data_IF_366633095113
#
_entry.id   IF_366633095113
#
_cell.length_a   1.000
_cell.length_b   1.000
_cell.length_c   1.000
_cell.angle_alpha   90.00
_cell.angle_beta   90.00
_cell.angle_gamma   90.00
#
_symmetry.space_group_name_H-M   'P 1'
#
loop_
_entity.id
_entity.type
_entity.pdbx_description
1 polymer ?
#
# COMPACT_ATOMS: atom_id res chain seq x y z
N UNK A 1 -13.96 -1.15 -9.13
CA UNK A 1 -12.56 -0.79 -8.55
C UNK A 1 -12.32 0.48 -9.94
N UNK A 2 -12.26 1.71 -9.20
CA UNK A 2 -12.07 2.48 -10.54
C UNK A 2 -10.15 3.47 -10.34
N UNK A 3 -9.54 3.69 -11.18
CA UNK A 3 -8.11 4.47 -11.06
C UNK A 3 -8.30 5.75 -10.90
N UNK A 4 -7.92 6.81 -10.19
CA UNK A 4 -8.00 7.95 -10.49
C UNK A 4 -6.38 8.39 -10.40
N UNK A 5 -5.93 9.43 -11.09
CA UNK A 5 -4.66 9.98 -10.97
C UNK A 5 -5.17 11.42 -10.15
N UNK A 6 -4.23 11.44 -9.44
CA UNK A 6 -4.24 12.47 -8.42
C UNK A 6 -2.94 13.66 -9.00
N UNK A 7 -2.91 14.99 -9.31
CA UNK A 7 -2.29 15.71 -9.68
C UNK A 7 -1.90 16.66 -8.54
N UNK A 8 -0.72 16.19 -8.07
CA UNK A 8 -0.05 16.72 -6.48
C UNK A 8 1.39 17.77 -7.09
N UNK A 9 0.98 18.95 -6.45
CA UNK A 9 2.21 19.59 -6.20
C UNK A 9 2.97 19.92 -4.71
N UNK A 10 4.24 20.24 -4.80
CA UNK A 10 4.81 20.32 -3.72
C UNK A 10 6.23 21.88 -3.55
N UNK A 11 5.82 22.51 -2.74
CA UNK A 11 7.12 23.15 -2.43
C UNK A 11 6.96 24.48 -3.49
N UNK A 12 5.76 25.19 -4.04
CA UNK A 12 5.61 26.07 -4.67
C UNK A 12 4.83 26.92 -4.46
N UNK A 13 4.81 28.46 -4.11
CA UNK A 13 4.40 29.58 -3.85
C UNK A 13 4.68 29.95 -2.50
N UNK A 14 6.29 29.03 -2.36
CA UNK A 14 6.74 29.95 -0.85
C UNK A 14 7.93 30.96 -1.69
N UNK A 15 8.01 31.81 -0.65
CA UNK A 15 9.26 32.50 -0.44
C UNK A 15 10.46 32.12 0.10
N UNK A 16 11.39 31.95 -0.81
CA UNK A 16 12.75 31.27 -0.18
C UNK A 16 13.84 31.90 0.47
N UNK A 17 13.84 33.40 0.33
CA UNK A 17 14.28 34.18 1.40
C UNK A 17 13.69 33.92 2.58
N UNK A 18 12.68 33.64 2.80
CA UNK A 18 11.87 33.39 3.84
C UNK A 18 12.31 32.55 5.30
N UNK A 19 13.19 32.41 6.15
CA UNK A 19 13.59 31.64 6.71
C UNK A 19 12.52 29.99 7.13
N UNK A 20 11.35 30.94 8.00
CA UNK A 20 10.16 29.62 8.17
C UNK A 20 9.53 29.30 6.88
N UNK A 21 9.74 29.68 5.75
CA UNK A 21 9.17 28.94 4.33
C UNK A 21 10.03 27.87 3.83
N UNK A 22 11.55 28.19 4.08
CA UNK A 22 12.36 27.06 3.48
C UNK A 22 12.02 25.63 3.59
N UNK A 23 11.88 25.48 5.12
CA UNK A 23 11.43 23.72 5.26
C UNK A 23 10.02 23.55 4.25
N UNK A 24 9.46 24.51 3.53
CA UNK A 24 8.50 23.52 2.73
C UNK A 24 9.00 23.88 0.88
N UNK A 25 10.14 23.82 1.16
CA UNK A 25 10.50 24.10 -0.82
C UNK A 25 11.11 22.86 -1.14
N UNK A 26 11.32 22.35 -2.28
CA UNK A 26 12.10 21.12 -2.84
C UNK A 26 13.28 21.81 -2.73
N UNK A 27 14.72 20.95 -2.67
CA UNK A 27 15.78 21.32 -2.74
C UNK A 27 16.13 20.62 -4.08
N UNK A 28 17.61 21.28 -4.90
CA UNK A 28 17.93 20.89 -6.01
C UNK A 28 18.55 19.25 -5.53
N UNK A 29 18.90 18.02 -5.88
CA UNK A 29 19.38 17.01 -5.68
C UNK A 29 21.11 17.56 -5.88
N UNK A 30 21.51 18.08 -7.21
CA UNK A 30 22.74 18.63 -7.62
C UNK A 30 23.30 19.48 -6.09
N UNK A 31 22.24 20.82 -6.47
CA UNK A 31 23.59 21.68 -5.65
C UNK A 31 22.73 21.84 -4.08
N UNK A 32 22.30 21.24 -3.80
CA UNK A 32 21.61 21.14 -2.22
C UNK A 32 21.13 22.47 -2.21
N UNK A 33 20.22 23.47 -3.11
CA UNK A 33 19.57 24.45 -2.83
C UNK A 33 18.31 24.69 -3.20
N UNK A 34 17.29 25.64 -2.30
CA UNK A 34 16.01 25.56 -2.90
C UNK A 34 15.93 25.86 -3.63
N UNK A 35 14.48 24.81 -4.62
CA UNK A 35 14.65 25.23 -6.40
C UNK A 35 13.77 26.47 -6.46
N UNK A 36 14.48 27.78 -7.11
CA UNK A 36 13.69 28.85 -6.76
C UNK A 36 13.77 29.29 -8.77
N UNK A 37 13.08 30.49 -9.17
CA UNK A 37 13.83 31.37 -9.90
C UNK A 37 12.91 32.83 -9.84
N UNK A 38 13.55 33.45 -10.18
CA UNK A 38 12.64 34.85 -9.96
C UNK A 38 12.64 35.36 -8.32
N UNK A 39 12.99 35.04 -7.67
CA UNK A 39 12.93 35.23 -6.21
C UNK A 39 11.54 34.65 -5.65
N UNK A 40 11.10 33.08 -6.42
CA UNK A 40 9.46 32.51 -6.14
C UNK A 40 10.08 31.08 -6.06
N UNK A 41 10.46 30.16 -5.14
CA UNK A 41 9.64 28.86 -5.33
C UNK A 41 9.39 27.89 -6.36
N UNK A 42 9.71 27.33 -6.98
CA UNK A 42 9.74 26.29 -7.54
C UNK A 42 8.56 25.24 -7.37
N UNK A 43 7.30 24.55 -7.57
CA UNK A 43 6.64 23.74 -7.38
C UNK A 43 7.56 22.22 -8.48
N UNK A 44 7.58 21.24 -7.45
CA UNK A 44 7.92 19.98 -8.25
C UNK A 44 6.47 19.51 -8.67
N UNK A 45 5.69 19.04 -9.85
CA UNK A 45 4.67 18.14 -9.95
C UNK A 45 4.84 16.42 -10.05
N UNK A 46 4.21 16.07 -9.52
CA UNK A 46 4.04 14.51 -9.71
C UNK A 46 2.39 14.24 -9.73
N UNK A 47 2.56 13.14 -10.35
CA UNK A 47 1.32 12.26 -10.96
C UNK A 47 1.25 11.33 -10.09
N UNK A 48 0.15 10.76 -9.10
CA UNK A 48 -0.28 10.03 -8.24
C UNK A 48 -1.60 9.12 -8.34
N UNK A 49 -1.03 7.32 -9.15
CA UNK A 49 -2.28 6.92 -9.09
C UNK A 49 -2.73 6.48 -7.85
N UNK A 50 -4.24 6.19 -7.61
CA UNK A 50 -4.94 5.72 -6.41
C UNK A 50 -6.00 4.93 -7.18
N UNK A 51 -6.73 3.97 -6.01
CA UNK A 51 -7.99 2.64 -6.31
C UNK A 51 -8.44 3.06 -5.70
N UNK A 52 -10.10 3.92 -6.43
CA UNK A 52 -11.35 4.30 -5.79
C UNK A 52 -12.51 3.27 -5.76
N UNK A 53 -12.89 3.03 -4.94
CA UNK A 53 -14.39 2.64 -4.70
C UNK A 53 -13.57 0.92 -4.80
N UNK A 54 -13.06 0.87 -3.38
CA UNK A 54 -12.28 -0.91 -3.99
C UNK A 54 -12.14 -0.97 -2.65
N UNK A 55 -12.44 -2.51 -2.04
CA UNK A 55 -12.37 -3.13 -1.09
C UNK A 55 -11.49 -4.52 -1.63
N UNK A 56 -10.47 -4.70 -0.13
CA UNK A 56 -9.82 -6.28 -0.14
C UNK A 56 -10.14 -6.55 0.70
N UNK A 57 -10.18 -8.07 0.43
CA UNK A 57 -10.01 -8.97 1.64
C UNK A 57 -8.90 -9.35 1.86
N UNK A 58 -7.91 -9.72 3.24
CA UNK A 58 -6.57 -10.55 3.17
C UNK A 58 -6.90 -11.47 4.08
N UNK A 59 -6.71 -12.94 3.74
CA UNK A 59 -6.36 -14.08 4.08
C UNK A 59 -4.72 -14.23 4.80
N UNK A 60 -4.35 -14.20 5.79
CA UNK A 60 -2.93 -14.78 6.43
C UNK A 60 -2.76 -16.25 6.85
N UNK A 61 -2.07 -17.14 6.35
CA UNK A 61 -1.73 -18.08 6.74
C UNK A 61 -0.36 -18.32 7.54
N UNK A 62 -0.24 -18.78 8.55
CA UNK A 62 0.80 -18.56 9.04
C UNK A 62 1.25 -19.64 10.43
N UNK A 63 2.24 -19.83 11.36
CA UNK A 63 1.95 -20.58 12.42
C UNK A 63 1.37 -19.68 13.50
N UNK A 64 0.29 -20.22 14.48
CA UNK A 64 -0.79 -20.12 15.81
C UNK A 64 0.20 -18.27 16.21
N UNK A 65 1.33 -18.94 16.55
CA UNK A 65 2.28 -17.61 17.54
C UNK A 65 2.92 -16.31 16.68
N UNK A 66 2.69 -16.36 15.57
CA UNK A 66 3.40 -15.39 14.19
C UNK A 66 1.76 -14.59 14.06
N UNK A 67 0.80 -15.93 14.11
CA UNK A 67 -0.92 -15.02 13.83
C UNK A 67 -0.98 -14.28 15.05
N UNK A 68 -1.21 -15.00 15.88
CA UNK A 68 -1.23 -14.15 17.05
C UNK A 68 -0.39 -12.81 17.36
N UNK A 69 0.48 -12.68 17.41
CA UNK A 69 1.60 -11.45 17.18
C UNK A 69 0.82 -10.47 16.33
N UNK A 70 0.96 -10.85 15.03
CA UNK A 70 0.60 -9.85 14.52
C UNK A 70 -1.43 -9.12 14.74
N UNK A 71 -2.13 -10.56 14.90
CA UNK A 71 -3.25 -9.95 15.30
C UNK A 71 -3.55 -8.77 16.55
N UNK A 72 -2.66 -9.07 17.72
CA UNK A 72 -2.67 -7.73 18.85
C UNK A 72 -1.95 -6.50 18.18
N UNK A 73 -1.10 -6.34 17.87
CA UNK A 73 -0.59 -5.61 16.60
C UNK A 73 -1.62 -4.79 15.64
N UNK A 74 -2.14 -5.46 15.02
CA UNK A 74 -3.24 -4.84 14.42
C UNK A 74 -4.61 -4.09 14.92
N UNK A 75 -4.27 -4.99 16.48
CA UNK A 75 -5.99 -4.59 17.15
C UNK A 75 -5.16 -2.96 17.95
N UNK A 76 -3.82 -3.06 18.31
CA UNK A 76 -3.55 -1.97 19.08
C UNK A 76 -1.64 -1.61 18.16
N UNK A 77 -2.26 -0.79 17.05
CA UNK A 77 -1.22 -0.40 16.36
C UNK A 77 0.02 0.52 17.03
N UNK A 78 0.99 0.35 17.30
CA UNK A 78 2.11 1.62 17.64
C UNK A 78 2.08 2.90 16.56
N UNK A 79 1.46 2.70 15.43
CA UNK A 79 1.81 4.09 14.43
C UNK A 79 0.30 4.00 13.90
N UNK A 80 0.29 4.87 13.41
CA UNK A 80 -0.99 5.02 12.56
C UNK A 80 -1.16 3.49 11.30
N UNK A 81 -2.21 3.43 10.49
CA UNK A 81 -2.81 2.31 9.83
C UNK A 81 -3.28 3.02 8.38
N UNK A 82 -2.38 2.98 7.10
CA UNK A 82 -3.07 3.20 6.06
C UNK A 82 -2.57 2.57 4.43
N UNK A 83 -3.30 2.30 3.30
CA UNK A 83 -3.48 2.03 1.95
C UNK A 83 -2.64 2.75 1.59
N UNK A 84 -1.19 2.07 1.35
CA UNK A 84 0.17 2.58 0.72
C UNK A 84 0.06 3.62 1.18
N UNK A 85 -0.50 4.50 0.67
CA UNK A 85 -0.18 5.87 1.20
C UNK A 85 -0.53 6.78 2.18
N UNK A 86 -0.19 7.71 3.29
CA UNK A 86 -0.63 8.17 4.73
C UNK A 86 -1.88 8.66 4.43
N UNK A 87 -2.30 9.22 3.45
CA UNK A 87 -3.62 9.74 2.82
C UNK A 87 -4.42 8.94 2.77
N UNK A 88 -4.59 7.87 2.68
CA UNK A 88 -5.54 6.45 2.22
C UNK A 88 -5.81 6.01 3.81
N UNK A 89 -6.76 6.71 4.62
CA UNK A 89 -6.92 6.35 6.11
C UNK A 89 -7.70 4.96 5.72
N UNK A 90 -7.92 4.05 6.86
CA UNK A 90 -8.68 2.80 6.80
C UNK A 90 -10.15 3.41 7.21
N UNK A 91 -11.36 3.30 6.67
CA UNK A 91 -12.72 3.77 6.92
C UNK A 91 -13.19 2.78 7.91
N UNK A 92 -12.59 1.76 8.45
CA UNK A 92 -13.18 0.73 9.55
C UNK A 92 -11.86 0.42 9.92
N UNK A 93 -11.88 -0.51 11.26
CA UNK A 93 -10.56 -1.56 11.82
C UNK A 93 -10.22 -2.59 10.78
N UNK A 94 -9.16 -2.70 10.47
CA UNK A 94 -8.72 -3.44 9.79
C UNK A 94 -8.76 -4.96 9.76
N UNK A 95 -8.22 -5.15 11.62
CA UNK A 95 -8.81 -6.48 11.76
C UNK A 95 -9.95 -7.37 12.12
N UNK A 96 -10.19 -8.40 11.19
CA UNK A 96 -11.40 -8.69 10.95
C UNK A 96 -11.34 -10.21 11.90
N UNK A 97 -10.37 -11.18 12.06
CA UNK A 97 -10.60 -11.75 12.97
C UNK A 97 -9.26 -12.94 12.94
N UNK A 98 -8.79 -13.40 13.87
CA UNK A 98 -8.02 -14.62 13.76
C UNK A 98 -9.58 -16.29 13.84
N UNK A 99 -9.09 -17.22 13.39
CA UNK A 99 -9.51 -18.37 13.05
C UNK A 99 -8.41 -19.80 12.85
N UNK A 100 -9.20 -21.07 13.57
CA UNK A 100 -7.77 -21.99 13.27
C UNK A 100 -7.82 -22.70 11.80
N UNK A 101 -8.96 -22.49 11.36
CA UNK A 101 -8.91 -23.11 10.26
C UNK A 101 -9.03 -22.20 8.85
N UNK A 102 -8.35 -22.42 7.31
CA UNK A 102 -8.98 -21.67 6.60
C UNK A 102 -10.42 -21.45 6.28
N UNK A 103 -10.99 -21.53 6.40
CA UNK A 103 -12.34 -22.46 5.76
C UNK A 103 -13.20 -21.32 6.73
N UNK A 104 -13.25 -21.24 7.93
CA UNK A 104 -13.44 -20.47 9.42
C UNK A 104 -12.84 -19.23 8.85
N UNK A 105 -11.68 -18.40 8.27
CA UNK A 105 -11.42 -17.55 8.31
C UNK A 105 -11.99 -16.85 6.99
N UNK A 106 -12.11 -17.69 6.18
CA UNK A 106 -12.77 -17.40 4.74
C UNK A 106 -14.11 -16.70 5.07
N UNK A 107 -15.63 -17.96 5.56
CA UNK A 107 -16.58 -17.09 6.17
C UNK A 107 -16.49 -16.22 6.70
N UNK A 108 -15.75 -15.78 7.61
CA UNK A 108 -15.59 -14.85 8.45
C UNK A 108 -15.35 -13.18 7.14
N UNK A 109 -14.07 -13.77 6.63
CA UNK A 109 -13.99 -12.16 5.35
C UNK A 109 -15.44 -12.12 4.37
N UNK A 110 -15.96 -13.20 3.56
CA UNK A 110 -16.71 -13.30 2.97
C UNK A 110 -18.09 -13.99 2.98
N UNK A 111 -18.35 -14.24 4.13
CA UNK A 111 -19.39 -15.01 4.44
C UNK A 111 -19.98 -16.23 3.88
N UNK A 112 -21.37 -16.65 3.09
CA UNK A 112 -21.41 -17.37 2.13
C UNK A 112 -21.58 -17.32 0.85
N UNK A 113 -20.67 -16.51 0.77
CA UNK A 113 -20.83 -16.10 -0.48
C UNK A 113 -19.44 -16.92 -1.26
N UNK A 114 -19.19 -18.00 -2.85
CA UNK A 114 -18.59 -18.12 -2.78
C UNK A 114 -17.03 -17.94 -3.25
N UNK A 115 -15.82 -18.96 -3.22
CA UNK A 115 -14.49 -17.58 -3.29
C UNK A 115 -14.43 -17.61 -4.59
N UNK A 116 -15.03 -18.01 -5.69
CA UNK A 116 -15.10 -18.14 -7.23
C UNK A 116 -15.84 -16.66 -7.19
N UNK A 117 -16.31 -15.82 -6.83
CA UNK A 117 -17.46 -14.66 -7.16
C UNK A 117 -16.22 -13.49 -6.79
N UNK A 118 -15.00 -13.99 -6.22
CA UNK A 118 -13.94 -12.72 -6.31
C UNK A 118 -12.90 -13.11 -6.93
N UNK A 119 -11.90 -11.89 -7.56
CA UNK A 119 -11.55 -12.13 -8.15
C UNK A 119 -10.12 -11.89 -6.95
N UNK A 120 -9.31 -13.59 -6.69
CA UNK A 120 -8.02 -13.45 -6.11
C UNK A 120 -7.14 -13.39 -6.28
N UNK A 121 -5.99 -13.40 -5.67
CA UNK A 121 -4.32 -13.55 -6.24
C UNK A 121 -3.60 -14.26 -4.26
N UNK A 122 -3.00 -15.66 -4.80
CA UNK A 122 -2.52 -16.31 -4.00
C UNK A 122 -0.79 -15.85 -4.21
N UNK A 123 -0.14 -16.29 -2.91
CA UNK A 123 1.45 -16.52 -3.15
C UNK A 123 1.36 -17.89 -3.67
N UNK A 124 2.69 -18.36 -4.51
CA UNK A 124 2.45 -19.81 -4.77
C UNK A 124 4.39 -19.92 -5.14
N UNK A 125 4.93 -21.03 -5.01
CA UNK A 125 6.54 -21.36 -4.68
C UNK A 125 7.15 -21.90 -5.96
N UNK A 126 6.37 -22.46 -6.71
CA UNK A 126 6.48 -23.01 -8.16
C UNK A 126 6.53 -22.11 -9.23
N UNK A 127 7.23 -22.05 -10.34
CA UNK A 127 7.01 -21.54 -11.97
C UNK A 127 5.96 -22.39 -12.63
N UNK A 128 5.11 -23.39 -12.41
CA UNK A 128 4.57 -24.15 -12.91
C UNK A 128 3.34 -23.66 -12.21
N UNK A 129 3.38 -23.15 -11.03
CA UNK A 129 2.00 -22.60 -10.05
C UNK A 129 1.99 -21.60 -10.69
N UNK A 130 2.57 -20.18 -10.78
CA UNK A 130 2.70 -19.27 -10.88
C UNK A 130 2.81 -18.34 -12.48
N UNK A 131 2.18 -17.51 -12.97
CA UNK A 131 2.73 -16.91 -14.26
C UNK A 131 3.08 -15.86 -14.11
N UNK A 132 2.69 -15.05 -12.37
CA UNK A 132 3.30 -13.83 -12.67
C UNK A 132 4.24 -13.93 -11.88
N UNK A 133 5.05 -13.03 -11.30
CA UNK A 133 6.58 -12.27 -10.89
C UNK A 133 6.30 -10.66 -9.96
N UNK A 134 5.68 -10.38 -9.25
CA UNK A 134 6.24 -9.21 -7.99
C UNK A 134 7.21 -8.81 -7.79
N UNK A 135 7.92 -7.72 -7.72
CA UNK A 135 9.31 -7.21 -7.12
C UNK A 135 8.24 -6.64 -5.99
N UNK A 136 7.46 -7.29 -4.94
CA UNK A 136 6.99 -6.63 -3.99
C UNK A 136 7.45 -7.01 -2.61
N UNK A 137 8.16 -8.22 -2.51
CA UNK A 137 8.73 -8.87 -1.40
C UNK A 137 9.80 -7.88 -0.73
N UNK A 138 9.54 -7.56 0.41
CA UNK A 138 10.36 -6.29 1.20
C UNK A 138 11.88 -6.87 1.54
N UNK A 139 12.85 -6.87 1.16
CA UNK A 139 14.55 -6.67 1.94
C UNK A 139 14.27 -5.45 2.45
N UNK A 140 14.39 -4.63 2.16
CA UNK A 140 14.98 -3.47 3.23
C UNK A 140 13.62 -1.78 3.12
N UNK A 141 13.58 -1.74 4.02
CA UNK A 141 12.33 -0.17 4.25
C UNK A 141 13.22 0.76 4.12
N UNK A 142 14.63 0.86 4.83
CA UNK A 142 15.64 1.97 5.04
C UNK A 142 15.37 2.88 3.56
N UNK A 143 15.07 4.32 3.77
CA UNK A 143 15.24 5.00 3.19
C UNK A 143 16.55 5.06 1.63
N UNK A 144 17.51 5.33 2.63
CA UNK A 144 18.34 5.20 1.35
C UNK A 144 18.62 3.67 0.83
N UNK A 145 17.97 2.80 1.05
CA UNK A 145 18.31 1.32 0.57
C UNK A 145 17.52 0.58 0.41
N UNK A 146 16.03 1.55 -0.22
CA UNK A 146 14.73 0.61 -0.34
C UNK A 146 15.11 -0.49 -1.56
N UNK A 147 14.67 -1.84 -0.47
CA UNK A 147 14.98 -2.71 -1.98
C UNK A 147 14.06 -3.81 -1.95
N UNK A 148 13.65 -4.63 -2.84
CA UNK A 148 12.81 -6.08 -2.83
C UNK A 148 12.86 -6.87 -3.98
N UNK A 149 12.87 -8.32 -3.70
CA UNK A 149 12.37 -9.19 -4.03
C UNK A 149 11.61 -9.52 -4.83
N UNK A 150 11.22 -10.41 -6.21
CA UNK A 150 10.43 -10.85 -6.90
C UNK A 150 9.67 -12.31 -6.04
N UNK A 151 8.37 -12.50 -5.69
CA UNK A 151 7.20 -13.35 -5.23
C UNK A 151 6.66 -13.48 -6.32
N UNK A 152 6.20 -14.89 -6.65
CA UNK A 152 5.23 -15.28 -7.28
C UNK A 152 3.85 -15.55 -7.16
N UNK A 153 2.88 -15.48 -7.62
CA UNK A 153 1.94 -15.07 -7.54
C UNK A 153 0.81 -15.62 -8.72
N UNK A 154 -0.49 -16.63 -8.52
CA UNK A 154 -1.59 -16.87 -9.00
C UNK A 154 -2.76 -16.11 -8.92
N UNK A 155 -3.35 -15.29 -10.42
CA UNK A 155 -4.48 -15.06 -9.95
C UNK A 155 -5.66 -15.32 -11.02
N UNK A 156 -6.37 -15.44 -9.99
CA UNK A 156 -8.21 -16.12 -10.43
C UNK A 156 -8.79 -15.24 -10.59
N UNK A 157 -9.50 -14.76 -11.75
CA UNK A 157 -10.54 -13.75 -12.14
C UNK A 157 -11.77 -14.63 -11.41
N UNK A 158 -12.51 -13.90 -11.05
CA UNK A 158 -13.90 -13.78 -10.53
C UNK A 158 -14.78 -14.34 -10.97
N UNK A 159 -16.14 -15.18 -11.06
CA UNK A 159 -17.12 -15.29 -12.04
C UNK A 159 -17.73 -15.20 -11.69
N UNK A 160 -18.78 -14.03 -12.49
CA UNK A 160 -20.22 -13.31 -12.27
C UNK A 160 -21.43 -14.59 -12.43
N UNK A 161 -21.56 -14.98 -10.71
CA UNK A 161 -23.06 -16.11 -11.31
C UNK A 161 -24.10 -14.63 -12.06
N UNK A 162 -24.02 -14.72 -12.91
CA UNK A 162 -25.03 -14.47 -14.19
C UNK A 162 -26.87 -14.66 -13.19
#
# INVERSE_FOLDING_TARGET
MRRLQDYHTVGGGYNPNNPNERGNITVSAEKGTPRAKNGQALAVLTHRQYLNDASFGILLQGTAPLLRQIADALRNPVWGIWFGRKTCIPSAPIFAGLKDSRDDALRLLIGEKPIESFTRQEEVEHFTEGHDSLPDTPLSFATEQRTFSPRRVRTHQGTKNT
#
